data_IF_379346327369
#
_entry.id   IF_379346327369
#
_cell.length_a   1.000
_cell.length_b   1.000
_cell.length_c   1.000
_cell.angle_alpha   90.00
_cell.angle_beta   90.00
_cell.angle_gamma   90.00
#
_symmetry.space_group_name_H-M   'P 1'
#
loop_
_entity.id
_entity.type
_entity.pdbx_description
1 polymer ?
#
# COMPACT_ATOMS: atom_id res chain seq x y z
N UNK A 1 -10.17 0.84 9.08
CA UNK A 1 -9.31 1.84 8.84
C UNK A 1 -9.48 2.78 8.13
N UNK A 2 -9.91 3.76 7.14
CA UNK A 2 -11.02 4.71 6.38
C UNK A 2 -9.51 6.07 6.46
N UNK A 3 -9.35 5.64 5.02
CA UNK A 3 -8.60 7.28 4.59
C UNK A 3 -9.42 8.33 3.71
N UNK A 4 -9.52 9.29 4.92
CA UNK A 4 -10.77 10.32 3.93
C UNK A 4 -10.06 11.51 3.56
N UNK A 5 -10.54 12.47 2.82
CA UNK A 5 -9.78 13.26 2.06
C UNK A 5 -10.32 13.77 0.47
N UNK A 6 -9.90 15.03 0.22
CA UNK A 6 -10.48 15.75 -0.86
C UNK A 6 -9.74 14.91 -2.01
N UNK A 7 -10.43 14.85 -3.25
CA UNK A 7 -9.57 14.29 -4.35
C UNK A 7 -8.50 15.11 -4.74
N UNK A 8 -7.74 13.95 -5.42
CA UNK A 8 -6.48 14.32 -5.28
C UNK A 8 -5.36 14.05 -4.35
N UNK A 9 -5.77 14.30 -3.17
CA UNK A 9 -4.91 14.11 -1.94
C UNK A 9 -4.20 12.78 -1.68
N UNK A 10 -3.89 12.27 -2.65
CA UNK A 10 -2.68 10.65 -3.10
C UNK A 10 -3.44 9.48 -2.26
N UNK A 11 -4.67 9.14 -1.66
CA UNK A 11 -5.78 8.09 -0.78
C UNK A 11 -5.22 6.88 -2.26
N UNK A 12 -6.04 7.25 -3.12
CA UNK A 12 -5.31 5.99 -4.10
C UNK A 12 -4.12 5.25 -3.94
N UNK A 13 -2.77 6.46 -3.87
CA UNK A 13 -1.51 6.34 -4.04
C UNK A 13 -0.68 5.73 -2.92
N UNK A 14 -1.88 6.31 -1.92
CA UNK A 14 -0.87 5.44 -0.58
C UNK A 14 -1.36 3.86 -0.67
N UNK A 15 -2.51 4.06 -0.97
CA UNK A 15 -3.19 2.15 -1.20
C UNK A 15 -2.38 1.36 -2.37
N UNK A 16 -2.05 1.91 -3.18
CA UNK A 16 -1.50 1.42 -4.45
C UNK A 16 -0.12 1.20 -4.02
N UNK A 17 0.24 2.13 -3.05
CA UNK A 17 1.68 1.72 -2.66
C UNK A 17 2.00 0.86 -1.35
N UNK A 18 0.77 0.48 -0.55
CA UNK A 18 0.81 -0.47 0.02
C UNK A 18 0.88 -1.80 -0.49
N UNK A 19 -0.27 -1.54 -1.59
CA UNK A 19 -0.40 -3.09 -2.46
C UNK A 19 0.71 -3.25 -3.01
N UNK A 20 1.80 -2.59 -2.87
CA UNK A 20 3.39 -2.68 -4.08
C UNK A 20 2.61 -1.95 -5.55
N UNK A 21 1.83 -1.65 -6.04
CA UNK A 21 1.30 -1.36 -7.22
C UNK A 21 1.98 -0.07 -7.80
N UNK A 22 2.22 0.78 -7.02
CA UNK A 22 3.46 1.78 -7.38
C UNK A 22 4.84 1.28 -6.42
N UNK A 23 5.76 2.29 -7.02
CA UNK A 23 7.09 2.91 -6.22
C UNK A 23 7.16 3.77 -5.57
N UNK A 24 7.68 3.34 -4.22
CA UNK A 24 7.33 4.38 -3.10
C UNK A 24 9.26 4.46 -2.27
N UNK A 25 9.09 5.13 -1.43
CA UNK A 25 10.52 5.48 -0.55
C UNK A 25 9.90 4.93 0.84
N UNK A 26 10.78 4.14 1.97
CA UNK A 26 10.52 4.21 2.94
C UNK A 26 10.31 2.38 2.99
N UNK A 27 9.63 2.24 3.73
CA UNK A 27 8.97 0.74 3.92
C UNK A 27 7.87 0.41 4.92
N UNK A 28 7.30 -0.56 4.33
CA UNK A 28 5.50 -0.66 4.62
C UNK A 28 5.92 -2.58 5.15
N UNK A 29 5.17 -2.44 6.67
CA UNK A 29 5.07 -3.78 7.21
C UNK A 29 3.94 -3.83 7.37
N UNK A 30 3.23 -5.64 6.87
CA UNK A 30 2.15 -6.21 7.09
C UNK A 30 1.98 -6.84 8.23
N UNK A 31 1.39 -7.13 9.44
CA UNK A 31 1.51 -7.43 10.18
C UNK A 31 2.86 -7.81 10.94
N UNK A 32 3.69 -7.18 11.55
CA UNK A 32 5.19 -6.89 11.08
C UNK A 32 5.99 -7.45 10.54
N UNK A 33 5.33 -8.35 9.71
CA UNK A 33 6.82 -8.24 8.52
C UNK A 33 6.77 -7.36 7.43
N UNK A 34 8.20 -7.42 6.91
CA UNK A 34 8.57 -6.11 6.18
C UNK A 34 8.23 -6.79 4.49
N UNK A 35 7.27 -6.17 4.33
CA UNK A 35 7.00 -6.58 2.29
C UNK A 35 7.61 -5.89 1.44
N UNK A 36 8.53 -4.86 1.30
CA UNK A 36 8.64 -3.92 0.70
C UNK A 36 9.55 -4.96 -0.98
N UNK A 37 9.80 -6.17 -0.22
CA UNK A 37 10.69 -6.90 -1.71
C UNK A 37 9.54 -7.88 -2.01
N UNK A 38 8.55 -7.50 -1.51
CA UNK A 38 6.95 -9.10 -1.84
C UNK A 38 6.54 -8.20 -3.25
N UNK A 39 5.97 -9.25 -4.02
CA UNK A 39 5.30 -8.88 -4.93
C UNK A 39 4.07 -8.12 -4.34
N UNK A 40 2.84 -7.59 -5.45
CA UNK A 40 1.67 -7.16 -4.63
C UNK A 40 0.75 -8.79 -4.56
N UNK A 41 0.53 -9.58 -5.34
CA UNK A 41 0.19 -10.85 -5.09
C UNK A 41 0.52 -11.70 -3.70
N UNK A 42 1.96 -11.26 -3.05
CA UNK A 42 2.47 -12.17 -2.14
C UNK A 42 1.97 -11.23 -0.27
N UNK A 43 1.71 -9.52 -0.98
CA UNK A 43 1.69 -9.10 0.33
C UNK A 43 0.11 -9.34 1.02
N UNK A 44 -0.69 -10.03 0.85
CA UNK A 44 -1.69 -10.38 1.36
C UNK A 44 -2.79 -9.69 1.85
N UNK A 45 -3.11 -8.37 0.73
CA UNK A 45 -3.64 -7.63 1.00
C UNK A 45 -5.28 -7.58 0.13
N UNK A 46 -6.10 -7.43 -0.02
CA UNK A 46 -7.39 -7.44 -0.69
C UNK A 46 -7.47 -6.45 -1.11
N UNK A 47 -7.50 -6.40 -2.43
CA UNK A 47 -7.58 -4.74 -3.03
C UNK A 47 -8.40 -5.15 -4.07
N UNK A 48 -9.52 -4.25 -3.40
CA UNK A 48 -10.96 -4.10 -4.67
C UNK A 48 -11.35 -2.58 -5.01
#
# INVERSE_FOLDING_TARGET
MVVLGPSGAGKSTILNAVAGLISYTGSVYISGKNVDKLSPEQRKVGYV
#
